data_IF_181377548078
#
_entry.id   IF_181377548078
#
_cell.length_a   1.000
_cell.length_b   1.000
_cell.length_c   1.000
_cell.angle_alpha   90.00
_cell.angle_beta   90.00
_cell.angle_gamma   90.00
#
_symmetry.space_group_name_H-M   'P 1'
#
loop_
_entity.id
_entity.type
_entity.pdbx_description
1 polymer ?
#
# COMPACT_ATOMS: atom_id res chain seq x y z
N UNK A 1 -9.38 84.03 19.85
CA UNK A 1 -10.32 82.87 19.78
C UNK A 1 -9.25 81.66 19.53
N UNK A 2 -8.76 81.09 20.22
CA UNK A 2 -9.29 79.83 20.10
C UNK A 2 -8.65 78.63 18.63
N UNK A 3 -8.05 78.05 19.35
CA UNK A 3 -7.17 76.92 20.08
C UNK A 3 -6.07 75.99 19.80
N UNK A 4 -5.19 76.36 20.23
CA UNK A 4 -4.24 75.32 21.67
C UNK A 4 -3.50 73.93 21.13
N UNK A 5 -2.29 74.18 21.15
CA UNK A 5 -0.75 73.73 20.95
C UNK A 5 -1.12 72.35 21.99
N UNK A 6 -0.47 71.10 22.39
CA UNK A 6 1.15 71.08 23.21
C UNK A 6 1.11 69.53 22.63
N UNK A 7 2.20 69.52 22.34
CA UNK A 7 3.20 68.32 22.30
C UNK A 7 3.85 68.22 23.61
N UNK A 8 4.34 67.15 24.46
CA UNK A 8 5.03 66.77 25.31
C UNK A 8 5.51 65.38 25.56
N UNK A 9 6.97 65.43 25.36
CA UNK A 9 7.47 63.89 25.71
C UNK A 9 8.37 64.46 26.89
N UNK A 10 8.25 63.43 27.62
CA UNK A 10 9.89 63.16 28.77
C UNK A 10 9.62 62.07 29.42
N UNK A 11 10.74 61.58 29.73
CA UNK A 11 11.63 60.33 30.31
C UNK A 11 11.30 59.99 31.84
N UNK A 12 11.49 58.95 31.87
CA UNK A 12 12.39 58.25 33.36
C UNK A 12 10.90 57.63 34.68
N UNK A 13 11.40 56.82 35.32
CA UNK A 13 12.12 55.51 35.42
C UNK A 13 12.27 54.44 36.87
N UNK A 14 12.35 53.48 36.87
CA UNK A 14 12.85 52.72 38.34
C UNK A 14 11.53 52.25 39.18
N UNK A 15 11.27 50.73 38.45
CA UNK A 15 11.30 49.78 40.27
C UNK A 15 10.87 50.17 41.22
N UNK A 16 10.12 48.38 41.40
CA UNK A 16 10.16 47.74 42.43
C UNK A 16 8.98 46.65 42.49
N UNK A 17 9.60 45.86 43.19
CA UNK A 17 8.63 44.33 43.16
C UNK A 17 8.17 44.34 44.30
N UNK A 18 6.72 44.15 44.28
CA UNK A 18 6.45 42.88 45.65
C UNK A 18 5.18 42.72 45.28
N UNK A 19 4.91 41.06 45.65
CA UNK A 19 4.48 39.87 46.11
C UNK A 19 3.10 40.50 46.66
N UNK A 20 1.22 40.00 46.22
CA UNK A 20 0.74 39.61 46.70
C UNK A 20 -0.08 38.52 45.72
N UNK A 21 -0.78 37.37 46.53
CA UNK A 21 -1.72 36.11 46.29
C UNK A 21 -3.77 36.48 45.47
N UNK A 22 -3.64 36.04 45.06
CA UNK A 22 -4.90 35.70 45.46
C UNK A 22 -5.64 35.44 44.20
N UNK A 23 -6.89 34.32 43.77
CA UNK A 23 -7.97 33.62 43.56
C UNK A 23 -8.52 33.85 42.12
N UNK A 24 -8.50 32.37 41.71
CA UNK A 24 -9.29 31.89 40.74
C UNK A 24 -10.18 32.68 39.47
N UNK A 25 -9.55 32.12 38.11
CA UNK A 25 -10.82 32.02 37.31
C UNK A 25 -10.79 30.88 36.62
N UNK A 26 -11.69 30.58 36.38
CA UNK A 26 -12.69 29.08 35.78
C UNK A 26 -12.29 28.04 34.81
N UNK A 27 -11.52 27.32 34.91
CA UNK A 27 -11.44 26.27 33.73
C UNK A 27 -12.78 26.19 32.49
N UNK A 28 -11.75 26.82 31.59
CA UNK A 28 -12.65 26.26 30.34
C UNK A 28 -11.51 24.94 30.01
N UNK A 29 -11.96 23.87 30.49
CA UNK A 29 -10.63 22.85 29.47
C UNK A 29 -10.94 22.89 28.36
N UNK A 30 -10.58 23.08 27.47
CA UNK A 30 -10.79 22.34 25.96
C UNK A 30 -10.01 20.97 26.57
N UNK A 31 -11.30 19.79 25.94
CA UNK A 31 -10.92 18.42 26.35
C UNK A 31 -10.23 17.99 25.00
N UNK A 32 -9.16 18.48 24.71
CA UNK A 32 -7.91 17.60 23.84
C UNK A 32 -7.78 16.10 24.41
N UNK A 33 -8.51 15.62 24.33
CA UNK A 33 -8.60 14.10 24.58
C UNK A 33 -8.76 13.60 23.37
N UNK A 34 -8.02 13.74 22.24
CA UNK A 34 -7.82 12.90 21.11
C UNK A 34 -6.90 12.07 21.08
N UNK A 35 -6.93 10.87 21.87
CA UNK A 35 -5.59 10.22 21.76
C UNK A 35 -4.86 9.41 20.46
N UNK A 36 -3.32 10.54 20.48
CA UNK A 36 -2.72 10.63 19.62
C UNK A 36 -1.92 8.94 19.26
N UNK A 37 -2.60 8.56 19.22
CA UNK A 37 -2.17 6.85 19.08
C UNK A 37 -1.84 6.73 17.59
N UNK A 38 -2.28 6.97 16.88
CA UNK A 38 -1.76 6.52 15.19
C UNK A 38 -1.60 7.77 14.70
N UNK A 39 0.15 8.20 15.10
CA UNK A 39 0.89 8.68 14.01
C UNK A 39 1.78 7.58 13.58
N UNK A 40 1.60 7.47 12.26
CA UNK A 40 2.07 6.44 11.54
C UNK A 40 3.34 6.86 11.38
N UNK A 41 4.30 5.82 12.04
CA UNK A 41 5.78 6.48 11.94
C UNK A 41 6.44 6.66 10.53
N UNK A 42 6.90 7.76 10.62
CA UNK A 42 7.73 7.67 9.30
C UNK A 42 8.81 6.52 9.39
N UNK A 43 8.82 5.77 7.85
CA UNK A 43 9.87 4.62 7.67
C UNK A 43 10.55 4.97 6.58
N UNK A 44 11.79 5.35 6.42
CA UNK A 44 12.94 5.71 5.46
C UNK A 44 12.55 4.24 4.83
N UNK A 45 12.91 4.71 3.74
CA UNK A 45 13.01 3.00 2.74
C UNK A 45 13.72 3.99 1.50
N UNK A 46 14.81 2.89 0.76
CA UNK A 46 15.61 2.59 -0.22
C UNK A 46 14.78 2.26 -1.26
N UNK A 47 14.20 2.39 -2.39
CA UNK A 47 13.25 2.04 -3.63
C UNK A 47 13.60 3.00 -5.06
N UNK A 48 13.47 2.52 -6.07
CA UNK A 48 13.21 2.46 -7.61
C UNK A 48 12.03 2.18 -8.14
N UNK A 49 11.62 3.33 -9.43
CA UNK A 49 10.53 2.84 -10.04
C UNK A 49 10.77 2.42 -11.38
N UNK A 50 12.08 1.85 -11.43
CA UNK A 50 12.54 0.66 -12.90
C UNK A 50 12.25 1.21 -13.66
N UNK A 51 12.88 2.85 -13.80
CA UNK A 51 12.84 2.98 -15.10
C UNK A 51 13.94 3.19 -16.36
N UNK A 52 14.42 2.51 -15.88
CA UNK A 52 16.32 1.94 -16.75
C UNK A 52 15.91 0.04 -17.13
N UNK A 53 17.02 -0.02 -18.53
CA UNK A 53 17.11 -1.09 -18.55
C UNK A 53 18.00 -1.79 -18.03
N UNK A 54 18.79 -1.35 -17.72
CA UNK A 54 19.74 -2.18 -16.21
C UNK A 54 19.14 -2.97 -15.17
N UNK A 55 17.92 -1.91 -14.92
CA UNK A 55 17.55 -2.54 -13.76
C UNK A 55 16.18 -3.44 -13.74
N UNK A 56 15.24 -3.11 -15.16
CA UNK A 56 14.74 -4.49 -15.34
C UNK A 56 15.50 -5.53 -15.57
N UNK A 57 16.29 -5.76 -16.17
CA UNK A 57 17.26 -6.57 -16.61
C UNK A 57 17.71 -7.57 -15.00
N UNK A 58 17.89 -6.84 -14.26
CA UNK A 58 18.25 -7.21 -12.70
C UNK A 58 17.29 -7.68 -12.27
N UNK A 59 16.04 -7.15 -12.23
CA UNK A 59 14.79 -7.90 -11.71
C UNK A 59 14.71 -8.60 -12.17
N UNK A 60 14.19 -9.21 -13.52
CA UNK A 60 14.39 -10.69 -14.28
C UNK A 60 15.16 -11.53 -13.76
N UNK A 61 16.39 -11.00 -13.85
CA UNK A 61 17.60 -12.07 -13.31
C UNK A 61 17.42 -12.77 -11.87
N UNK A 62 16.60 -11.57 -11.08
CA UNK A 62 16.33 -11.70 -9.79
C UNK A 62 14.94 -12.69 -9.29
N UNK A 63 13.96 -12.47 -10.17
CA UNK A 63 12.56 -12.54 -10.19
C UNK A 63 12.82 -14.85 -10.45
N UNK A 64 13.79 -14.59 -11.47
CA UNK A 64 13.53 -16.03 -12.59
C UNK A 64 14.46 -16.65 -11.68
N UNK A 65 15.99 -16.35 -11.04
CA UNK A 65 16.68 -16.88 -9.80
C UNK A 65 15.69 -17.37 -8.71
N UNK A 66 14.80 -16.85 -8.01
CA UNK A 66 14.19 -17.47 -7.06
C UNK A 66 12.61 -18.08 -7.11
N UNK A 67 12.78 -18.47 -9.37
CA UNK A 67 11.81 -19.96 -8.99
C UNK A 67 10.84 -19.28 -10.08
N UNK A 68 10.65 -18.30 -10.22
CA UNK A 68 9.25 -17.30 -10.97
C UNK A 68 9.18 -17.76 -12.64
N UNK A 69 8.50 -17.94 -13.14
CA UNK A 69 8.54 -18.50 -13.97
C UNK A 69 9.06 -17.48 -15.25
N UNK A 70 10.24 -17.73 -16.19
CA UNK A 70 10.34 -16.21 -17.25
C UNK A 70 8.91 -15.86 -18.33
N UNK A 71 8.42 -16.42 -18.52
CA UNK A 71 6.92 -16.05 -18.85
C UNK A 71 6.38 -15.22 -18.11
N UNK A 72 6.02 -14.91 -16.91
CA UNK A 72 5.05 -14.67 -15.87
C UNK A 72 6.34 -13.39 -15.32
N UNK A 73 7.82 -13.72 -15.21
CA UNK A 73 8.53 -12.30 -15.47
C UNK A 73 8.89 -11.42 -16.61
N UNK A 74 8.56 -11.71 -17.51
CA UNK A 74 8.40 -11.14 -19.17
C UNK A 74 7.26 -10.40 -19.34
N UNK A 75 6.05 -10.90 -18.82
CA UNK A 75 4.53 -10.30 -18.19
C UNK A 75 4.33 -9.21 -17.39
N UNK A 76 5.41 -9.45 -16.11
CA UNK A 76 5.67 -8.59 -14.89
C UNK A 76 6.18 -7.00 -16.04
N UNK A 77 7.30 -7.62 -16.29
CA UNK A 77 8.34 -6.59 -17.32
C UNK A 77 7.15 -5.69 -18.13
N UNK A 78 6.50 -6.74 -19.01
CA UNK A 78 5.76 -5.46 -19.70
C UNK A 78 4.62 -4.41 -18.81
N UNK A 79 4.13 -5.18 -17.71
CA UNK A 79 3.04 -4.33 -17.07
C UNK A 79 4.07 -2.63 -16.83
N UNK A 80 5.51 -2.93 -15.87
CA UNK A 80 6.57 -2.09 -15.77
C UNK A 80 6.58 -0.82 -17.28
N UNK A 81 6.81 -1.82 -18.02
CA UNK A 81 7.21 -0.84 -19.74
C UNK A 81 6.08 0.06 -19.84
N UNK A 82 4.79 -0.71 -20.04
CA UNK A 82 3.36 -0.12 -20.44
C UNK A 82 2.87 1.10 -19.40
N UNK A 83 3.20 0.79 -18.03
CA UNK A 83 3.25 2.13 -17.14
C UNK A 83 4.56 2.85 -17.50
N UNK A 84 5.17 2.87 -17.11
CA UNK A 84 6.37 4.17 -17.42
C UNK A 84 6.15 4.67 -18.64
N UNK A 85 5.90 3.65 -20.13
CA UNK A 85 6.12 4.85 -21.23
C UNK A 85 4.46 5.90 -20.98
N UNK A 86 3.49 5.52 -20.16
CA UNK A 86 2.21 6.12 -20.82
C UNK A 86 2.46 7.24 -19.24
N UNK A 87 3.05 7.38 -18.58
CA UNK A 87 3.66 8.64 -17.55
C UNK A 87 3.25 10.08 -18.21
N UNK A 88 2.94 10.87 -17.98
CA UNK A 88 2.83 12.24 -19.08
C UNK A 88 4.19 12.50 -18.70
N UNK A 89 4.85 12.80 -17.16
CA UNK A 89 5.69 13.29 -16.76
C UNK A 89 6.53 13.00 -16.32
N UNK A 90 7.69 12.24 -17.15
CA UNK A 90 8.70 11.45 -16.27
C UNK A 90 9.62 11.56 -14.92
N UNK A 91 9.89 12.92 -14.78
CA UNK A 91 10.15 13.36 -13.84
C UNK A 91 10.06 13.08 -11.97
N UNK A 92 8.39 12.30 -12.19
CA UNK A 92 7.79 12.13 -11.01
C UNK A 92 8.32 10.73 -10.58
N UNK A 93 8.92 9.98 -11.72
CA UNK A 93 9.36 8.62 -11.37
C UNK A 93 10.56 8.84 -10.88
N UNK A 94 10.88 7.55 -9.86
CA UNK A 94 12.49 7.72 -9.32
C UNK A 94 13.30 6.62 -9.37
N UNK A 95 14.27 7.63 -10.70
CA UNK A 95 15.49 6.83 -11.40
C UNK A 95 16.50 6.20 -10.92
N UNK A 96 16.60 5.01 -10.75
CA UNK A 96 17.65 4.41 -9.86
C UNK A 96 17.14 4.39 -7.89
N UNK A 97 18.65 3.74 -7.45
CA UNK A 97 17.85 3.86 -6.21
C UNK A 97 17.77 4.78 -5.28
N UNK A 98 16.48 5.44 -4.64
CA UNK A 98 16.68 6.82 -4.20
C UNK A 98 16.26 6.72 -2.10
N UNK A 99 16.70 7.16 -1.35
CA UNK A 99 16.06 6.89 0.24
C UNK A 99 15.07 8.31 0.12
N UNK A 100 14.27 7.64 0.39
CA UNK A 100 12.90 8.90 0.81
C UNK A 100 12.90 8.37 2.59
N UNK A 101 12.43 9.90 3.28
CA UNK A 101 12.07 9.49 4.73
C UNK A 101 10.58 9.19 4.74
N UNK A 102 9.87 9.14 4.06
CA UNK A 102 8.52 7.99 4.11
C UNK A 102 7.61 8.12 2.74
N UNK A 103 7.25 7.06 2.76
CA UNK A 103 5.97 6.50 1.96
C UNK A 103 5.31 7.14 1.72
N UNK A 104 4.53 7.90 2.54
CA UNK A 104 3.11 9.24 2.77
C UNK A 104 3.35 10.27 1.82
N UNK A 105 2.35 10.41 0.47
CA UNK A 105 2.79 11.43 -0.18
C UNK A 105 4.14 11.55 -1.10
N UNK A 106 5.14 9.82 -1.32
CA UNK A 106 5.81 9.73 -2.33
C UNK A 106 5.92 10.12 -3.74
N UNK A 107 4.42 10.00 -4.25
CA UNK A 107 3.50 10.47 -5.09
C UNK A 107 2.79 11.71 -4.76
N UNK A 108 2.97 12.72 -6.02
CA UNK A 108 1.73 13.42 -6.18
C UNK A 108 1.37 12.47 -6.98
N UNK A 109 -0.14 12.89 -7.38
CA UNK A 109 -0.92 12.04 -8.31
C UNK A 109 -0.64 11.88 -9.57
N UNK A 110 0.46 11.26 -10.08
CA UNK A 110 0.88 10.79 -11.92
C UNK A 110 0.08 10.83 -12.25
N UNK A 111 0.48 11.55 -13.43
CA UNK A 111 -0.58 11.78 -14.81
C UNK A 111 -0.35 10.50 -15.80
N UNK A 112 -1.14 9.76 -15.96
CA UNK A 112 -0.92 8.42 -16.84
C UNK A 112 -1.96 8.89 -18.22
N UNK A 113 -1.08 8.93 -19.33
CA UNK A 113 -2.21 9.19 -20.98
C UNK A 113 -2.50 7.42 -20.43
N UNK A 114 -4.33 8.22 -20.59
CA UNK A 114 -5.35 7.40 -20.47
C UNK A 114 -4.88 6.21 -22.00
N UNK A 115 -5.68 4.85 -21.81
CA UNK A 115 -5.69 3.85 -22.61
C UNK A 115 -7.39 3.50 -22.49
N UNK A 116 -7.96 3.26 -23.84
CA UNK A 116 -9.81 3.08 -24.47
C UNK A 116 -9.45 1.77 -25.03
N UNK A 117 -10.95 1.05 -24.65
CA UNK A 117 -10.93 0.14 -25.51
C UNK A 117 -11.77 0.06 -26.85
N UNK A 118 -12.27 -0.45 -27.40
CA UNK A 118 -12.82 -0.22 -28.67
C UNK A 118 -14.28 0.52 -28.29
N UNK A 119 -14.92 0.20 -27.64
CA UNK A 119 -15.99 0.73 -27.56
C UNK A 119 -16.12 2.65 -26.52
N UNK A 120 -14.34 2.99 -26.41
CA UNK A 120 -14.85 4.12 -26.08
C UNK A 120 -14.54 3.92 -23.72
N UNK A 121 -14.70 3.08 -23.50
CA UNK A 121 -14.61 2.83 -21.96
C UNK A 121 -12.67 3.11 -21.65
N UNK A 122 -12.31 3.73 -20.88
CA UNK A 122 -11.12 3.91 -20.31
C UNK A 122 -10.73 1.96 -20.06
N UNK A 123 -9.28 1.65 -19.93
CA UNK A 123 -9.04 0.64 -20.19
C UNK A 123 -8.71 0.23 -18.22
N UNK A 124 -9.11 -0.32 -17.51
CA UNK A 124 -8.59 -0.63 -16.71
C UNK A 124 -7.36 -0.97 -16.00
N UNK A 125 -6.82 -0.23 -15.12
CA UNK A 125 -5.22 -0.39 -14.72
C UNK A 125 -4.73 -1.33 -13.89
N UNK A 126 -3.56 -1.77 -14.20
CA UNK A 126 -3.14 -3.18 -13.49
C UNK A 126 -2.88 -2.02 -12.19
N UNK A 127 -3.27 -3.05 -11.24
CA UNK A 127 -3.16 -2.43 -9.46
C UNK A 127 -1.70 -3.30 -8.81
N UNK A 128 -1.69 -3.25 -7.33
CA UNK A 128 -1.02 -4.70 -6.36
C UNK A 128 -1.43 -5.66 -6.34
N UNK A 129 -2.51 -5.74 -6.59
CA UNK A 129 -2.98 -7.34 -6.67
C UNK A 129 -2.66 -7.99 -7.45
N UNK A 130 -3.34 -7.56 -9.00
CA UNK A 130 -2.66 -8.19 -10.34
C UNK A 130 -1.07 -8.66 -10.75
N UNK A 131 -0.21 -7.36 -9.74
CA UNK A 131 0.80 -7.08 -10.19
C UNK A 131 1.50 -8.39 -9.35
N UNK A 132 1.03 -8.45 -8.03
CA UNK A 132 1.72 -9.49 -6.94
C UNK A 132 1.24 -10.75 -7.51
N UNK A 133 0.15 -11.18 -8.00
CA UNK A 133 -0.70 -12.49 -8.66
C UNK A 133 0.05 -12.99 -9.84
N UNK A 134 0.30 -11.75 -10.68
CA UNK A 134 1.04 -12.23 -11.90
C UNK A 134 2.43 -13.02 -11.37
N UNK A 135 3.13 -12.14 -9.83
CA UNK A 135 4.93 -12.80 -9.73
C UNK A 135 4.30 -14.06 -9.19
N UNK A 136 3.55 -14.25 -8.81
CA UNK A 136 3.28 -15.46 -7.52
C UNK A 136 1.77 -16.64 -8.23
N UNK A 137 1.54 -16.01 -8.97
CA UNK A 137 0.14 -17.53 -9.20
C UNK A 137 1.23 -19.02 -9.39
N UNK A 138 2.04 -18.71 -10.10
CA UNK A 138 3.07 -20.01 -9.99
C UNK A 138 3.05 -21.22 -9.04
N UNK A 139 3.06 -20.47 -7.66
CA UNK A 139 2.89 -21.25 -6.13
C UNK A 139 1.77 -21.34 -5.51
N UNK A 140 0.73 -21.05 -6.57
CA UNK A 140 -0.64 -21.17 -5.89
C UNK A 140 -1.36 -22.06 -6.55
N UNK A 141 -2.56 -23.21 -5.62
CA UNK A 141 -3.46 -23.94 -5.97
C UNK A 141 -4.50 -23.44 -5.39
N UNK A 142 -5.81 -23.34 -6.04
CA UNK A 142 -6.85 -23.34 -6.04
C UNK A 142 -8.12 -24.71 -6.71
N UNK A 143 -8.94 -24.55 -5.41
CA UNK A 143 -10.60 -25.73 -5.95
C UNK A 143 -11.21 -25.28 -5.21
N UNK A 144 -11.64 -23.98 -4.72
CA UNK A 144 -13.11 -23.80 -4.19
C UNK A 144 -13.69 -23.08 -5.23
N UNK A 145 -14.81 -23.13 -5.58
CA UNK A 145 -15.71 -23.22 -6.54
C UNK A 145 -16.66 -21.59 -6.35
N UNK A 146 -16.10 -20.26 -6.04
CA UNK A 146 -16.80 -19.02 -5.53
C UNK A 146 -17.14 -18.02 -6.71
N UNK A 147 -18.41 -17.35 -6.54
CA UNK A 147 -18.14 -16.13 -7.41
C UNK A 147 -17.66 -14.83 -6.84
N UNK A 148 -17.47 -13.89 -8.12
CA UNK A 148 -16.58 -12.42 -7.71
C UNK A 148 -17.50 -12.05 -6.77
N UNK A 149 -16.91 -11.47 -5.74
CA UNK A 149 -17.16 -10.28 -4.83
C UNK A 149 -16.97 -8.85 -5.44
N UNK A 150 -17.76 -7.98 -5.02
CA UNK A 150 -17.98 -6.51 -6.39
C UNK A 150 -16.40 -5.91 -5.13
N UNK A 151 -15.72 -6.34 -4.44
CA UNK A 151 -14.25 -5.84 -3.86
C UNK A 151 -13.08 -5.94 -4.94
N UNK A 152 -14.08 -7.22 -5.91
CA UNK A 152 -12.61 -7.03 -7.03
C UNK A 152 -12.93 -6.93 -8.58
N UNK A 153 -14.31 -6.06 -8.73
CA UNK A 153 -15.19 -5.77 -10.16
C UNK A 153 -13.78 -4.83 -10.77
N UNK A 154 -12.99 -4.31 -10.04
CA UNK A 154 -11.79 -3.44 -11.13
C UNK A 154 -11.16 -4.45 -11.44
N UNK A 155 -10.55 -5.23 -10.92
CA UNK A 155 -9.30 -6.04 -11.22
C UNK A 155 -9.72 -7.35 -12.37
N UNK A 156 -11.24 -7.55 -11.73
CA UNK A 156 -12.14 -8.59 -12.95
C UNK A 156 -12.68 -7.94 -14.30
N UNK A 157 -12.27 -6.37 -14.14
CA UNK A 157 -12.97 -5.73 -15.54
C UNK A 157 -11.44 -5.68 -16.01
N UNK A 158 -10.30 -5.36 -15.20
CA UNK A 158 -8.68 -5.57 -15.65
C UNK A 158 -8.90 -6.82 -16.31
N UNK A 159 -9.02 -7.77 -15.55
CA UNK A 159 -8.63 -9.57 -15.85
C UNK A 159 -9.70 -9.58 -17.42
N UNK A 160 -10.56 -9.36 -17.85
CA UNK A 160 -11.13 -9.72 -18.81
C UNK A 160 -11.23 -8.52 -20.02
N UNK A 161 -11.20 -7.55 -19.89
CA UNK A 161 -10.30 -6.14 -20.76
C UNK A 161 -8.91 -5.98 -20.99
N UNK A 162 -8.02 -6.23 -20.19
CA UNK A 162 -6.95 -5.44 -20.28
C UNK A 162 -6.15 -6.54 -20.79
N UNK A 163 -5.35 -7.02 -22.54
CA UNK A 163 -4.82 -7.78 -23.39
C UNK A 163 -3.46 -8.29 -22.10
N UNK A 164 -2.90 -7.15 -21.43
CA UNK A 164 -1.47 -7.52 -21.29
C UNK A 164 -1.34 -8.38 -19.87
N UNK A 165 -3.09 -8.53 -19.11
CA UNK A 165 -2.95 -9.35 -17.87
C UNK A 165 -2.88 -11.11 -18.60
N UNK A 166 -3.35 -11.35 -19.53
CA UNK A 166 -3.24 -12.30 -20.30
C UNK A 166 -3.56 -13.91 -20.00
N UNK A 167 -4.56 -13.48 -18.74
CA UNK A 167 -4.97 -14.87 -17.83
C UNK A 167 -6.08 -15.49 -18.26
N UNK A 168 -5.50 -16.52 -17.99
CA UNK A 168 -6.43 -17.24 -18.55
C UNK A 168 -7.75 -18.29 -17.73
N UNK A 169 -8.69 -18.73 -17.70
CA UNK A 169 -9.98 -19.08 -16.85
C UNK A 169 -9.30 -19.77 -15.45
N UNK A 170 -8.32 -20.52 -15.51
CA UNK A 170 -7.93 -20.89 -14.20
C UNK A 170 -6.89 -20.12 -13.56
N UNK A 171 -6.19 -18.71 -13.70
CA UNK A 171 -5.88 -17.76 -13.66
C UNK A 171 -6.52 -17.04 -12.75
N UNK A 172 -7.93 -16.80 -13.43
CA UNK A 172 -8.52 -16.38 -12.73
C UNK A 172 -9.59 -16.62 -11.78
N UNK A 173 -9.79 -17.70 -12.24
CA UNK A 173 -10.40 -18.96 -10.56
C UNK A 173 -9.18 -19.13 -9.49
N UNK A 174 -8.62 -18.76 -9.37
CA UNK A 174 -7.14 -18.78 -9.11
C UNK A 174 -7.29 -17.42 -8.11
N UNK A 175 -7.02 -16.67 -8.94
CA UNK A 175 -7.62 -14.86 -8.33
C UNK A 175 -8.14 -14.54 -7.44
N UNK A 176 -9.74 -15.04 -8.04
CA UNK A 176 -10.87 -14.79 -7.30
C UNK A 176 -10.90 -15.48 -6.12
N UNK A 177 -10.49 -16.73 -5.67
CA UNK A 177 -10.51 -17.65 -4.63
C UNK A 177 -9.32 -17.22 -3.55
N UNK A 178 -8.23 -16.31 -4.15
CA UNK A 178 -6.99 -15.68 -3.32
C UNK A 178 -8.17 -14.58 -3.10
N UNK A 179 -8.16 -13.94 -3.51
CA UNK A 179 -8.67 -12.44 -3.19
C UNK A 179 -9.79 -11.96 -2.89
N UNK A 180 -10.79 -12.97 -3.07
CA UNK A 180 -12.32 -12.59 -2.71
C UNK A 180 -12.37 -11.84 -1.01
N UNK A 181 -13.20 -10.87 -0.52
CA UNK A 181 -13.32 -10.72 1.06
C UNK A 181 -13.45 -11.99 2.29
N UNK A 182 -13.44 -11.55 3.10
CA UNK A 182 -13.51 -12.53 3.92
C UNK A 182 -14.76 -11.68 5.06
N UNK A 183 -16.34 -12.12 4.99
CA UNK A 183 -17.30 -12.06 5.71
C UNK A 183 -16.66 -12.05 7.77
N UNK A 184 -16.71 -11.32 8.79
CA UNK A 184 -16.15 -11.26 9.60
C UNK A 184 -17.23 -11.49 10.81
N UNK A 185 -18.12 -11.31 9.89
CA UNK A 185 -19.50 -11.29 11.48
C UNK A 185 -19.37 -9.73 12.43
N UNK A 186 -19.69 -9.63 13.46
CA UNK A 186 -19.87 -9.10 14.07
C UNK A 186 -18.39 -9.02 15.07
N UNK A 187 -17.52 -9.73 14.94
CA UNK A 187 -16.27 -9.50 15.86
C UNK A 187 -15.14 -8.71 14.94
N UNK A 188 -14.33 -7.77 16.65
CA UNK A 188 -13.23 -6.88 16.34
C UNK A 188 -12.23 -7.09 16.63
N UNK A 189 -12.23 -8.72 17.44
CA UNK A 189 -10.92 -9.33 17.93
C UNK A 189 -10.12 -9.79 16.90
N UNK A 190 -8.73 -9.01 16.82
CA UNK A 190 -7.51 -9.30 15.51
C UNK A 190 -7.48 -10.63 14.98
N UNK A 191 -7.13 -11.93 16.45
CA UNK A 191 -7.01 -12.93 16.04
C UNK A 191 -8.15 -14.48 15.88
N UNK A 192 -9.13 -13.74 16.08
CA UNK A 192 -10.56 -14.12 15.60
C UNK A 192 -11.16 -13.87 14.09
N UNK A 193 -10.17 -12.92 13.65
CA UNK A 193 -10.72 -12.11 12.46
C UNK A 193 -9.24 -13.51 11.47
N UNK A 194 -8.26 -12.97 11.97
CA UNK A 194 -7.34 -13.78 11.45
C UNK A 194 -7.50 -15.19 10.73
N UNK A 195 -8.03 -15.82 12.31
CA UNK A 195 -8.71 -17.73 12.27
C UNK A 195 -9.46 -17.45 10.95
N UNK A 196 -10.46 -16.43 11.07
CA UNK A 196 -11.88 -16.64 9.93
C UNK A 196 -11.10 -16.31 8.64
N UNK A 197 -9.94 -15.54 8.39
CA UNK A 197 -9.17 -15.76 6.69
C UNK A 197 -8.78 -16.58 6.63
N UNK A 198 -7.82 -17.19 7.56
CA UNK A 198 -7.17 -18.34 7.44
C UNK A 198 -8.57 -19.96 6.86
N UNK A 199 -9.32 -19.58 7.85
CA UNK A 199 -10.69 -21.11 7.35
C UNK A 199 -11.40 -20.90 6.17
N UNK A 200 -11.46 -19.36 5.86
CA UNK A 200 -12.06 -18.71 4.46
C UNK A 200 -11.16 -19.28 3.33
N UNK A 201 -9.66 -18.91 3.47
CA UNK A 201 -8.59 -19.75 2.60
C UNK A 201 -8.89 -21.17 2.56
N UNK A 202 -8.69 -21.90 3.68
CA UNK A 202 -8.60 -23.35 3.78
C UNK A 202 -10.07 -23.97 2.97
N UNK A 203 -11.10 -22.97 3.20
CA UNK A 203 -12.11 -23.52 2.15
C UNK A 203 -12.16 -23.55 1.08
N UNK A 204 -11.24 -22.01 0.09
CA UNK A 204 -11.48 -21.89 -1.28
C UNK A 204 -10.21 -23.01 -1.58
N UNK A 205 -9.55 -23.96 -0.42
CA UNK A 205 -8.60 -24.98 -1.09
C UNK A 205 -7.27 -23.79 -1.42
N UNK A 206 -6.73 -22.88 -0.96
CA UNK A 206 -5.82 -22.03 -1.76
C UNK A 206 -4.47 -22.24 -1.16
N UNK A 207 -3.66 -23.24 -1.24
CA UNK A 207 -2.46 -24.13 -1.37
C UNK A 207 -1.62 -23.24 -1.67
N UNK A 208 -0.61 -22.50 -0.78
CA UNK A 208 1.33 -21.76 -1.53
C UNK A 208 2.14 -23.07 -1.36
N UNK A 209 2.37 -23.54 -2.59
CA UNK A 209 3.74 -23.95 -2.79
C UNK A 209 5.19 -23.43 -3.02
N UNK A 210 5.73 -22.91 -2.23
CA UNK A 210 7.01 -21.96 -2.31
C UNK A 210 7.88 -22.89 -1.67
N UNK A 211 9.27 -22.43 -2.16
CA UNK A 211 10.49 -22.81 -1.76
C UNK A 211 10.93 -22.04 -0.33
N UNK A 212 10.08 -20.89 -0.13
CA UNK A 212 10.45 -19.99 1.03
C UNK A 212 11.23 -18.95 0.25
N UNK A 213 11.47 -19.01 -0.39
CA UNK A 213 12.74 -17.66 -0.99
C UNK A 213 11.68 -16.59 -1.60
N UNK A 214 10.05 -16.44 -2.41
CA UNK A 214 9.64 -15.66 -2.77
C UNK A 214 8.27 -15.57 -1.79
N UNK A 215 7.62 -14.70 -1.63
CA UNK A 215 6.94 -14.59 -0.36
C UNK A 215 5.39 -13.57 -0.97
N UNK A 216 4.20 -13.67 -0.74
CA UNK A 216 2.99 -13.20 -1.16
C UNK A 216 2.86 -12.71 0.32
N UNK A 217 2.75 -11.26 0.03
CA UNK A 217 2.28 -10.82 1.55
C UNK A 217 0.93 -9.75 1.18
N UNK A 218 -0.08 -10.00 1.74
CA UNK A 218 -1.34 -9.31 1.99
C UNK A 218 -1.70 -8.61 3.08
N UNK A 219 -2.29 -7.53 2.87
CA UNK A 219 -2.65 -6.26 3.40
C UNK A 219 -4.47 -6.42 3.69
N UNK A 220 -4.80 -7.07 4.73
CA UNK A 220 -6.28 -6.97 4.57
C UNK A 220 -6.78 -5.84 5.70
N UNK A 221 -7.68 -4.95 5.22
CA UNK A 221 -8.12 -3.90 5.37
C UNK A 221 -9.76 -4.14 5.56
N UNK A 222 -10.32 -3.52 6.77
CA UNK A 222 -11.74 -3.56 7.08
C UNK A 222 -13.00 -2.85 6.63
N UNK A 223 -13.95 -3.51 5.80
CA UNK A 223 -14.83 -2.52 5.70
C UNK A 223 -16.32 -2.77 6.92
N UNK A 224 -16.08 -1.82 7.73
CA UNK A 224 -17.12 -1.55 8.92
C UNK A 224 -18.71 -1.68 8.54
N UNK A 225 -18.76 -1.31 7.20
CA UNK A 225 -20.23 -1.46 6.55
C UNK A 225 -20.59 -2.68 6.48
N UNK A 226 -20.24 -3.76 5.78
CA UNK A 226 -20.28 -4.70 5.17
C UNK A 226 -19.64 -5.61 5.91
N UNK A 227 -19.15 -5.62 7.10
CA UNK A 227 -18.42 -6.32 8.25
C UNK A 227 -17.44 -7.57 7.15
N UNK A 228 -16.49 -6.38 6.70
CA UNK A 228 -15.80 -7.70 5.44
C UNK A 228 -14.24 -7.14 6.17
N UNK A 229 -13.51 -8.35 5.64
CA UNK A 229 -11.67 -8.20 5.63
C UNK A 229 -11.51 -8.21 4.17
N UNK A 230 -11.04 -7.31 3.17
CA UNK A 230 -10.54 -7.79 1.93
C UNK A 230 -9.24 -7.18 1.86
N UNK A 231 -8.57 -7.80 0.95
CA UNK A 231 -6.94 -7.37 0.29
C UNK A 231 -6.85 -6.15 -0.31
N UNK A 232 -6.51 -4.50 0.56
CA UNK A 232 -6.91 -3.55 0.33
C UNK A 232 -5.24 -3.26 -0.30
N UNK A 233 -4.08 -3.86 -0.16
CA UNK A 233 -2.51 -4.24 -0.93
C UNK A 233 -2.19 -5.58 -0.61
N UNK A 234 -1.12 -5.66 -2.23
CA UNK A 234 -0.37 -7.01 -2.06
C UNK A 234 1.04 -6.77 -2.79
N UNK A 235 1.79 -7.27 -2.28
CA UNK A 235 3.69 -7.32 -2.14
C UNK A 235 3.98 -8.71 -2.61
N UNK A 236 4.86 -8.61 -3.61
CA UNK A 236 5.72 -9.89 -3.70
C UNK A 236 7.30 -9.33 -2.97
N UNK A 237 7.45 -10.17 -1.76
CA UNK A 237 8.85 -10.17 -1.27
C UNK A 237 9.91 -11.49 -1.41
N UNK A 238 11.26 -10.95 -1.76
CA UNK A 238 12.07 -12.13 -2.01
C UNK A 238 13.25 -11.80 -1.12
N UNK A 239 13.72 -12.86 -0.06
CA UNK A 239 14.77 -13.42 0.29
C UNK A 239 16.30 -13.29 -0.87
N UNK A 240 17.06 -12.57 -0.76
CA UNK A 240 17.88 -12.50 -1.73
C UNK A 240 19.26 -11.98 -0.64
N UNK A 241 20.13 -12.69 -0.54
CA UNK A 241 22.09 -12.33 -0.29
C UNK A 241 21.71 -11.67 1.11
N UNK A 242 20.66 -11.97 1.88
CA UNK A 242 20.38 -11.57 3.48
C UNK A 242 19.98 -10.18 3.36
N UNK A 243 18.89 -9.66 2.21
CA UNK A 243 18.61 -8.29 2.20
C UNK A 243 16.89 -9.20 1.56
N UNK A 244 16.54 -8.28 1.57
CA UNK A 244 14.94 -8.38 1.93
C UNK A 244 14.13 -7.30 0.87
N UNK A 245 14.14 -7.80 -0.49
CA UNK A 245 13.47 -6.84 -1.86
C UNK A 245 12.08 -7.04 -2.06
N UNK A 246 11.26 -5.58 -2.13
CA UNK A 246 9.86 -6.01 -2.23
C UNK A 246 9.66 -5.32 -3.40
N UNK A 247 8.89 -6.23 -4.29
CA UNK A 247 8.30 -5.17 -5.49
C UNK A 247 6.90 -5.20 -5.21
N UNK A 248 6.48 -4.18 -5.74
CA UNK A 248 5.10 -3.78 -5.77
C UNK A 248 4.73 -2.82 -7.03
N UNK A 249 3.37 -2.84 -7.27
CA UNK A 249 2.78 -1.52 -7.71
C UNK A 249 2.16 -0.39 -6.71
N UNK A 250 2.57 0.73 -6.50
CA UNK A 250 2.28 1.17 -5.44
C UNK A 250 0.46 1.88 -5.19
N UNK A 251 0.15 1.60 -5.91
CA UNK A 251 -1.24 2.03 -6.15
C UNK A 251 -1.90 2.11 -7.41
N UNK A 252 -3.12 1.83 -8.01
CA UNK A 252 -3.60 1.68 -9.70
C UNK A 252 -2.95 2.54 -10.36
N UNK A 253 -3.17 4.04 -10.10
CA UNK A 253 -2.40 5.20 -10.50
C UNK A 253 -0.69 5.21 -10.59
N UNK A 254 -0.41 4.89 -9.37
CA UNK A 254 1.23 5.12 -8.60
C UNK A 254 2.05 4.28 -9.61
N UNK A 255 3.70 4.68 -9.29
CA UNK A 255 4.24 3.89 -10.09
C UNK A 255 4.24 2.41 -9.79
N UNK A 256 5.20 1.51 -9.96
CA UNK A 256 5.46 -0.03 -9.92
C UNK A 256 6.90 0.65 -8.89
N UNK A 257 7.35 -0.12 -7.85
CA UNK A 257 8.67 0.02 -7.00
C UNK A 257 9.18 -1.50 -6.65
N UNK A 258 10.66 -1.20 -6.76
CA UNK A 258 11.55 -2.27 -6.50
C UNK A 258 12.08 -1.33 -4.96
N UNK A 259 11.76 -2.08 -3.44
CA UNK A 259 12.34 -1.66 -2.29
C UNK A 259 13.19 -2.54 -1.49
N UNK A 260 14.06 -2.25 -0.98
CA UNK A 260 15.22 -2.75 -0.32
C UNK A 260 15.32 -2.76 1.48
N UNK A 261 15.23 -4.00 2.50
CA UNK A 261 15.00 -3.63 3.35
C UNK A 261 16.14 -4.61 3.76
N UNK A 262 17.05 -4.63 5.40
CA UNK A 262 17.80 -5.02 6.00
C UNK A 262 17.14 -6.44 6.98
N UNK A 263 15.99 -6.19 7.40
CA UNK A 263 15.27 -7.12 8.21
C UNK A 263 13.49 -7.11 7.54
N UNK A 264 13.57 -8.38 8.09
CA UNK A 264 11.71 -9.07 8.01
C UNK A 264 10.96 -7.80 8.59
N UNK A 265 11.40 -7.43 9.57
CA UNK A 265 10.62 -6.17 11.09
C UNK A 265 10.82 -4.91 9.75
N UNK A 266 11.62 -4.43 9.17
CA UNK A 266 11.87 -3.47 8.36
C UNK A 266 10.62 -3.33 7.16
N UNK A 267 10.84 -4.70 6.46
CA UNK A 267 9.71 -4.90 5.36
C UNK A 267 8.25 -4.58 6.43
N UNK A 268 8.05 -5.44 7.54
CA UNK A 268 6.62 -4.85 8.28
C UNK A 268 6.50 -3.50 8.35
N UNK A 269 7.22 -2.67 9.25
CA UNK A 269 7.19 -1.47 9.44
C UNK A 269 6.63 -0.76 7.89
N UNK A 270 7.73 -1.19 6.80
CA UNK A 270 7.29 -0.65 6.06
C UNK A 270 5.77 -0.67 5.46
N UNK A 271 5.27 -1.39 4.90
CA UNK A 271 3.84 -1.92 5.08
C UNK A 271 3.03 -0.97 5.89
N UNK A 272 3.16 -1.30 7.02
CA UNK A 272 2.18 -0.42 7.96
C UNK A 272 2.75 1.08 7.77
N UNK A 273 3.19 1.34 7.56
CA UNK A 273 3.66 2.87 7.35
C UNK A 273 3.17 3.94 6.11
N UNK A 274 2.47 3.02 5.66
CA UNK A 274 0.82 3.30 5.19
C UNK A 274 -0.47 4.09 5.55
N UNK A 275 -0.58 5.21 5.29
CA UNK A 275 -1.69 5.85 5.64
C UNK A 275 -3.03 4.82 5.06
N UNK A 276 -3.18 5.17 3.91
CA UNK A 276 -4.65 4.58 2.81
C UNK A 276 -4.48 2.95 3.03
N UNK A 277 -4.14 2.61 4.56
CA UNK A 277 -4.49 1.33 4.78
C UNK A 277 -5.36 1.33 6.25
N UNK A 278 -5.65 2.55 6.95
CA UNK A 278 -6.24 2.99 7.81
C UNK A 278 -7.11 3.88 7.61
N UNK A 279 -8.45 3.35 8.19
CA UNK A 279 -9.84 4.23 8.15
C UNK A 279 -10.86 3.82 9.28
N UNK A 280 -10.84 2.46 9.55
CA UNK A 280 -11.57 1.89 10.72
C UNK A 280 -11.08 1.23 12.14
N UNK A 281 -11.92 1.12 12.88
CA UNK A 281 -11.16 0.55 14.20
C UNK A 281 -10.57 -0.85 14.46
N UNK A 282 -11.01 -1.36 13.32
CA UNK A 282 -10.04 -2.75 13.24
C UNK A 282 -8.50 -2.49 12.14
N UNK A 283 -7.65 -2.81 12.69
CA UNK A 283 -6.36 -2.52 12.41
C UNK A 283 -6.15 -3.37 11.42
N UNK A 284 -5.18 -3.00 10.33
CA UNK A 284 -4.85 -3.48 9.25
C UNK A 284 -4.07 -5.32 9.75
N UNK A 285 -4.53 -6.49 9.17
CA UNK A 285 -3.61 -7.37 9.37
C UNK A 285 -2.75 -7.67 8.27
N UNK A 286 -1.82 -8.27 8.40
CA UNK A 286 -0.98 -8.69 7.26
C UNK A 286 -0.67 -10.27 7.62
N UNK A 287 -1.01 -10.84 6.28
CA UNK A 287 -0.44 -12.14 6.37
C UNK A 287 0.83 -12.22 5.03
N UNK A 288 1.39 -13.47 5.36
CA UNK A 288 2.68 -13.86 4.53
C UNK A 288 2.40 -15.10 4.52
N UNK A 289 2.35 -15.59 2.99
CA UNK A 289 2.04 -16.81 2.16
C UNK A 289 0.92 -17.45 3.38
N UNK A 290 -0.68 -16.50 3.78
CA UNK A 290 -1.63 -16.98 4.49
C UNK A 290 -1.13 -17.34 5.65
N UNK A 291 -0.15 -17.34 6.31
CA UNK A 291 0.12 -17.47 7.55
C UNK A 291 0.40 -15.65 8.33
N UNK A 292 0.17 -15.51 9.62
CA UNK A 292 0.51 -14.22 10.11
C UNK A 292 1.77 -13.54 9.67
N UNK A 293 2.34 -12.62 9.65
CA UNK A 293 3.59 -12.08 9.22
C UNK A 293 4.52 -11.04 10.19
#
# INVERSE_FOLDING_TARGET
MKKRFIALVLVLVIGSMLISCGEDKNNLKEDNTISNENQVKKVSVTLSNITNKKMEEGIKNLLVNNGISEENVDTYIKYINDYNERVEDKSELKEGFVTVDSINGLYDPVSLREKKLEDGRSLSEINCRLSAFELFKGFITTKGEIESDNYLMFDIDAIDSNPILAFNKEDKEKYINLFNPVDIGDTKEPEKIIELIKDELNKREVNIDNNGKVSLINIYINDEFENKMFVGHSVVMIESNGEYIVLEKFSSIDPFQISKFSTIEEVRKYLLSRNDIYGSEIKPIILINNEEF
#
